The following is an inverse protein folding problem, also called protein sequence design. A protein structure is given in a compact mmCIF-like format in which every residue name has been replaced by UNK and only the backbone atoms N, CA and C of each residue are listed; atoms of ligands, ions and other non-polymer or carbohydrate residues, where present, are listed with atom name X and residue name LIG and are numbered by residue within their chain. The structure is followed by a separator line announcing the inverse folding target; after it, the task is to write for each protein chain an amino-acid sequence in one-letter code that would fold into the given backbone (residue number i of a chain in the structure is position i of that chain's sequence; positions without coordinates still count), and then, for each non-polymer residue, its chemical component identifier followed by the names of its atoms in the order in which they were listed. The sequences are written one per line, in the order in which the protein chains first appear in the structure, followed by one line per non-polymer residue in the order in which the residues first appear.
data_IF_871279803397
#
_entry.id   IF_871279803397
#
_cell.length_a   1.000
_cell.length_b   1.000
_cell.length_c   1.000
_cell.angle_alpha   90.00
_cell.angle_beta   90.00
_cell.angle_gamma   90.00
#
_symmetry.space_group_name_H-M   'P 1'
#
loop_
_entity.id
_entity.type
_entity.pdbx_description
1 polymer ?
#
# COMPACT_ATOMS: atom_id res chain seq x y z
N UNK A 1 80.26 -28.72 -65.93
CA UNK A 1 80.78 -29.41 -64.56
C UNK A 1 79.42 -28.42 -63.37
N UNK A 2 78.70 -29.11 -62.72
CA UNK A 2 78.19 -28.99 -61.87
C UNK A 2 77.72 -28.21 -60.60
N UNK A 3 77.44 -27.23 -60.12
CA UNK A 3 77.69 -26.46 -58.85
C UNK A 3 76.60 -26.23 -58.09
N UNK A 4 76.10 -27.67 -56.98
CA UNK A 4 74.87 -27.31 -56.39
C UNK A 4 74.61 -26.34 -55.74
N UNK A 5 73.75 -24.90 -55.52
CA UNK A 5 73.12 -24.36 -54.64
C UNK A 5 72.37 -25.13 -53.59
N UNK A 6 73.08 -24.93 -52.26
CA UNK A 6 72.64 -25.44 -51.24
C UNK A 6 71.40 -24.83 -50.56
N UNK A 7 70.29 -24.65 -50.65
CA UNK A 7 69.11 -24.23 -49.78
C UNK A 7 69.16 -23.95 -48.48
N UNK A 8 69.72 -22.75 -47.77
CA UNK A 8 69.22 -22.85 -46.44
C UNK A 8 68.10 -21.93 -45.72
N UNK A 9 67.56 -23.59 -45.43
CA UNK A 9 65.91 -23.12 -45.02
C UNK A 9 66.13 -22.90 -43.92
N UNK A 10 65.71 -21.45 -43.60
CA UNK A 10 65.16 -20.82 -42.26
C UNK A 10 64.26 -20.63 -41.90
N UNK A 11 64.05 -21.72 -40.33
CA UNK A 11 62.93 -22.30 -39.67
C UNK A 11 62.59 -20.99 -38.98
N UNK A 12 61.50 -20.64 -38.90
CA UNK A 12 60.49 -19.20 -38.27
C UNK A 12 60.45 -19.47 -36.93
N UNK A 13 61.32 -18.64 -35.98
CA UNK A 13 61.60 -18.59 -34.55
C UNK A 13 60.77 -19.19 -34.08
N UNK A 14 59.74 -19.98 -33.69
CA UNK A 14 58.53 -20.20 -32.39
C UNK A 14 58.79 -18.97 -31.34
N UNK A 15 59.63 -18.72 -30.67
CA UNK A 15 60.16 -18.03 -29.62
C UNK A 15 59.35 -16.15 -29.84
N UNK A 16 59.24 -15.76 -31.13
CA UNK A 16 58.11 -14.65 -31.44
C UNK A 16 56.81 -14.75 -31.36
N UNK A 17 56.12 -16.15 -31.48
CA UNK A 17 54.53 -15.98 -31.45
C UNK A 17 54.67 -16.03 -29.52
N UNK A 18 55.56 -16.26 -29.13
CA UNK A 18 55.08 -17.20 -27.28
C UNK A 18 55.34 -15.32 -26.89
N UNK A 19 56.40 -14.51 -26.88
CA UNK A 19 56.38 -13.58 -26.62
C UNK A 19 55.21 -12.51 -26.92
N UNK A 20 54.49 -12.65 -28.15
CA UNK A 20 53.46 -12.00 -28.86
C UNK A 20 52.24 -11.78 -27.76
N UNK A 21 52.03 -13.10 -27.89
CA UNK A 21 50.80 -14.19 -26.94
C UNK A 21 51.02 -13.48 -25.21
N UNK A 22 52.50 -13.87 -24.58
CA UNK A 22 52.06 -13.08 -23.42
C UNK A 22 52.03 -11.82 -23.34
N UNK A 23 52.38 -10.57 -24.20
CA UNK A 23 52.28 -9.61 -24.05
C UNK A 23 50.72 -9.01 -24.18
N UNK A 24 50.14 -9.98 -24.99
CA UNK A 24 48.67 -9.32 -25.17
C UNK A 24 47.60 -9.86 -24.13
N UNK A 25 47.95 -10.68 -23.29
CA UNK A 25 47.56 -11.46 -22.14
C UNK A 25 47.59 -10.47 -20.73
N UNK A 26 49.33 -9.89 -20.52
CA UNK A 26 49.55 -8.98 -19.96
C UNK A 26 48.50 -7.78 -19.85
N UNK A 27 48.31 -7.15 -21.07
CA UNK A 27 47.75 -6.02 -21.34
C UNK A 27 46.34 -6.06 -21.72
N UNK A 28 46.03 -7.33 -21.33
CA UNK A 28 43.94 -7.89 -21.34
C UNK A 28 44.51 -7.58 -19.66
N UNK A 29 44.76 -8.29 -19.27
CA UNK A 29 44.69 -8.51 -17.56
C UNK A 29 45.16 -7.28 -16.65
N UNK A 30 45.66 -6.80 -17.01
CA UNK A 30 46.20 -5.05 -17.05
C UNK A 30 44.94 -4.18 -17.02
N UNK A 31 44.35 -4.39 -18.08
CA UNK A 31 42.87 -3.35 -18.50
C UNK A 31 41.61 -3.74 -17.83
N UNK A 32 41.77 -5.76 -17.20
CA UNK A 32 40.51 -5.94 -16.71
C UNK A 32 40.93 -5.95 -15.20
N UNK A 33 42.18 -5.46 -14.54
CA UNK A 33 42.17 -4.94 -13.26
C UNK A 33 42.44 -3.77 -13.24
N UNK A 34 42.12 -2.90 -13.84
CA UNK A 34 42.35 -1.44 -14.36
C UNK A 34 40.48 -1.08 -14.00
N UNK A 35 39.84 -1.85 -14.74
CA UNK A 35 37.91 -2.16 -14.39
C UNK A 35 37.80 -2.18 -13.55
N UNK A 36 38.25 -3.30 -12.73
CA UNK A 36 37.81 -3.57 -11.27
C UNK A 36 38.29 -2.74 -10.46
N UNK A 37 39.08 -1.77 -10.02
CA UNK A 37 39.59 -1.04 -9.34
C UNK A 37 39.24 0.17 -9.37
N UNK A 38 38.65 0.49 -10.54
CA UNK A 38 37.74 1.91 -11.27
C UNK A 38 35.91 1.59 -10.89
N UNK A 39 35.78 0.11 -10.99
CA UNK A 39 34.05 0.24 -10.34
C UNK A 39 34.11 0.20 -8.64
N UNK A 40 34.95 -0.04 -8.00
CA UNK A 40 34.54 0.22 -6.51
C UNK A 40 34.82 1.90 -6.00
N UNK A 41 34.21 3.02 -6.57
CA UNK A 41 34.03 4.21 -6.05
C UNK A 41 33.48 4.65 -4.94
N UNK A 42 33.76 4.69 -4.05
CA UNK A 42 33.56 4.78 -2.50
C UNK A 42 32.64 6.63 -2.37
N UNK A 43 33.28 7.07 -3.25
CA UNK A 43 33.18 8.83 -2.96
C UNK A 43 31.74 8.88 -2.53
N UNK A 44 32.30 9.58 -1.50
CA UNK A 44 30.54 10.42 -0.82
C UNK A 44 29.71 9.90 -0.52
N UNK A 45 29.92 8.03 -0.79
CA UNK A 45 28.80 7.36 -0.10
C UNK A 45 28.41 7.51 1.33
N UNK A 46 29.62 7.35 2.14
CA UNK A 46 29.60 7.11 3.55
C UNK A 46 29.84 9.05 4.15
N UNK A 47 29.51 9.83 4.19
CA UNK A 47 30.08 10.97 4.75
C UNK A 47 29.95 11.39 6.11
N UNK A 48 30.48 11.75 6.76
CA UNK A 48 30.64 12.30 8.43
C UNK A 48 29.88 12.97 9.12
N UNK A 49 28.58 12.77 8.55
CA UNK A 49 26.98 13.00 9.17
C UNK A 49 26.42 12.00 10.07
N UNK A 50 25.55 12.38 11.14
CA UNK A 50 24.97 11.27 11.96
C UNK A 50 23.47 11.05 11.03
N UNK A 51 23.27 9.81 10.57
CA UNK A 51 22.45 9.45 9.99
C UNK A 51 21.44 8.73 11.08
N UNK A 52 20.08 8.62 10.95
CA UNK A 52 19.05 7.98 11.95
C UNK A 52 19.37 6.17 11.42
N UNK A 53 18.98 5.47 12.20
CA UNK A 53 19.35 3.97 12.24
C UNK A 53 20.45 3.77 11.85
N UNK A 54 21.85 4.62 11.94
CA UNK A 54 23.14 3.94 11.93
C UNK A 54 23.49 4.41 13.59
N UNK A 55 24.80 3.62 13.79
CA UNK A 55 25.37 3.39 14.94
C UNK A 55 26.08 4.71 14.92
N UNK A 56 26.50 5.42 15.82
CA UNK A 56 27.01 6.74 16.62
C UNK A 56 28.01 6.40 17.51
N UNK A 57 29.42 6.73 17.18
CA UNK A 57 30.31 6.73 18.48
C UNK A 57 30.28 7.92 19.07
N UNK A 58 29.28 9.05 19.09
CA UNK A 58 29.35 10.40 19.73
C UNK A 58 28.95 9.86 21.22
N UNK A 59 27.53 9.03 20.77
CA UNK A 59 26.97 8.70 21.90
C UNK A 59 26.80 7.52 23.09
N UNK A 60 26.84 7.74 24.15
CA UNK A 60 27.10 6.87 24.67
C UNK A 60 26.14 5.61 24.98
N UNK A 61 24.57 5.83 23.91
CA UNK A 61 24.06 4.65 23.53
C UNK A 61 24.27 3.83 22.02
N UNK A 62 25.22 4.47 21.39
CA UNK A 62 25.71 4.13 20.06
C UNK A 62 24.52 4.59 19.36
N UNK A 63 23.51 5.08 19.13
CA UNK A 63 22.57 5.30 18.40
C UNK A 63 22.40 6.75 17.84
N UNK A 64 22.63 6.73 16.32
CA UNK A 64 22.75 7.62 15.56
C UNK A 64 21.12 8.41 15.78
N UNK A 65 20.08 7.78 16.02
CA UNK A 65 18.88 8.50 16.00
C UNK A 65 18.80 8.63 17.29
N UNK A 66 18.46 10.09 17.91
CA UNK A 66 17.79 10.40 19.12
C UNK A 66 16.45 10.08 19.37
N UNK A 67 16.22 10.15 20.90
CA UNK A 67 14.92 9.79 21.53
C UNK A 67 14.17 11.13 21.69
N UNK A 68 13.19 11.28 21.53
CA UNK A 68 12.54 12.58 21.81
C UNK A 68 12.57 13.09 23.06
N UNK A 69 13.44 14.58 23.73
CA UNK A 69 13.63 14.93 25.03
C UNK A 69 12.37 14.87 25.58
N UNK A 70 11.87 14.09 26.92
CA UNK A 70 11.10 14.51 27.77
C UNK A 70 10.09 15.90 27.53
N UNK A 71 9.02 15.94 27.54
CA UNK A 71 7.98 17.39 27.67
C UNK A 71 8.00 17.80 26.78
N UNK A 72 8.68 17.84 25.60
CA UNK A 72 8.86 18.59 24.10
C UNK A 72 8.17 17.86 22.99
N UNK A 73 7.49 19.13 22.07
CA UNK A 73 7.50 18.78 20.72
C UNK A 73 8.18 19.25 20.03
N UNK A 74 8.53 18.75 18.83
CA UNK A 74 9.00 18.66 17.53
C UNK A 74 8.04 19.88 17.08
N UNK A 75 8.56 20.86 16.64
CA UNK A 75 8.02 21.86 15.71
C UNK A 75 7.50 20.88 14.57
N UNK A 76 6.13 21.49 14.00
CA UNK A 76 5.43 20.76 13.09
C UNK A 76 4.57 19.42 13.46
N UNK A 77 5.09 19.10 15.17
CA UNK A 77 4.41 17.56 15.21
C UNK A 77 3.04 17.76 16.58
N UNK A 78 2.89 19.25 16.51
CA UNK A 78 1.93 19.39 17.51
C UNK A 78 0.79 18.92 17.29
N UNK A 79 -0.18 17.53 17.54
CA UNK A 79 -0.67 17.04 16.96
C UNK A 79 -2.22 17.63 17.77
N UNK A 80 -2.77 18.58 18.03
CA UNK A 80 -4.01 19.75 18.40
C UNK A 80 -5.24 18.64 18.44
N UNK A 81 -5.45 18.76 17.00
CA UNK A 81 -6.89 18.24 16.41
C UNK A 81 -6.68 16.60 16.74
N UNK A 82 -7.14 16.02 17.91
CA UNK A 82 -7.08 14.54 18.53
C UNK A 82 -8.11 14.26 17.30
N UNK A 83 -9.40 14.33 16.48
CA UNK A 83 -10.35 13.63 15.85
C UNK A 83 -9.55 13.75 14.53
N UNK A 84 -8.74 14.71 14.01
CA UNK A 84 -7.81 14.73 12.76
C UNK A 84 -7.08 13.23 12.77
N UNK A 85 -5.73 13.51 13.89
CA UNK A 85 -5.00 12.50 14.41
C UNK A 85 -5.50 11.09 14.43
N UNK A 86 -6.51 11.04 15.26
CA UNK A 86 -7.02 9.59 15.56
C UNK A 86 -7.90 9.13 14.97
N UNK A 87 -9.09 9.63 14.35
CA UNK A 87 -9.96 9.44 13.72
C UNK A 87 -11.41 8.78 15.04
N UNK A 88 -11.11 9.57 16.29
CA UNK A 88 -11.79 9.33 17.43
C UNK A 88 -11.81 10.63 18.15
N UNK A 89 -12.84 10.79 19.04
CA UNK A 89 -13.27 11.63 19.79
C UNK A 89 -13.13 10.53 21.19
N UNK A 90 -13.27 11.54 22.80
CA UNK A 90 -13.47 11.46 23.77
C UNK A 90 -15.07 11.43 24.40
N UNK A 91 -15.69 10.37 24.36
CA UNK A 91 -17.17 10.25 24.69
C UNK A 91 -17.62 10.69 26.06
N UNK A 92 -18.64 11.10 26.07
CA UNK A 92 -19.11 11.39 27.56
C UNK A 92 -18.71 10.15 28.77
N UNK A 93 -18.69 9.25 28.51
CA UNK A 93 -18.55 8.18 29.39
C UNK A 93 -16.59 7.85 29.04
N UNK A 94 -16.04 8.78 28.78
CA UNK A 94 -14.23 8.61 28.95
C UNK A 94 -14.07 7.29 27.98
N UNK A 95 -14.97 6.99 26.85
CA UNK A 95 -14.44 5.66 26.12
C UNK A 95 -14.33 6.62 25.01
N UNK A 96 -13.94 5.59 23.58
CA UNK A 96 -13.28 6.19 22.25
C UNK A 96 -14.92 6.10 21.68
N UNK A 97 -15.36 7.17 21.03
CA UNK A 97 -16.02 7.11 20.04
C UNK A 97 -15.81 7.32 18.60
N UNK A 98 -15.87 6.70 17.35
CA UNK A 98 -16.31 6.79 15.94
C UNK A 98 -16.98 7.48 15.59
N UNK A 99 -16.59 8.40 15.04
CA UNK A 99 -17.91 9.41 14.50
C UNK A 99 -17.67 9.69 12.88
N UNK A 100 -19.38 9.93 12.55
CA UNK A 100 -19.69 10.11 11.19
C UNK A 100 -19.77 10.88 10.26
N UNK A 101 -17.84 11.93 10.35
CA UNK A 101 -18.27 13.11 10.11
C UNK A 101 -16.32 13.39 9.91
N UNK A 102 -16.24 13.86 8.67
CA UNK A 102 -15.41 14.23 8.13
C UNK A 102 -14.56 15.68 8.65
N UNK A 103 -12.96 15.73 9.43
CA UNK A 103 -12.95 16.52 9.47
C UNK A 103 -12.17 17.94 8.87
N UNK A 104 -12.08 17.75 7.55
CA UNK A 104 -12.41 18.71 6.49
C UNK A 104 -13.43 18.45 5.53
N UNK A 105 -13.69 19.69 4.45
CA UNK A 105 -14.73 19.87 3.52
C UNK A 105 -14.62 18.35 2.76
N UNK A 106 -14.99 17.44 2.05
CA UNK A 106 -14.72 16.59 0.85
C UNK A 106 -15.22 17.35 -0.31
N UNK A 107 -13.67 17.60 -0.84
CA UNK A 107 -13.71 18.58 -2.25
C UNK A 107 -13.67 17.22 -3.65
N UNK A 108 -13.54 17.35 -4.76
CA UNK A 108 -13.53 16.22 -5.67
C UNK A 108 -12.00 15.94 -5.74
N UNK A 109 -11.16 17.26 -5.75
CA UNK A 109 -9.98 16.63 -5.46
C UNK A 109 -9.29 15.56 -4.01
N UNK A 110 -10.03 16.11 -2.77
CA UNK A 110 -10.13 15.05 -1.52
C UNK A 110 -10.45 13.54 -2.28
N UNK A 111 -11.36 13.60 -2.97
CA UNK A 111 -11.61 11.92 -3.83
C UNK A 111 -10.71 11.93 -4.48
N UNK A 112 -9.90 11.98 -5.35
CA UNK A 112 -9.25 11.94 -6.63
C UNK A 112 -7.86 11.65 -5.57
N UNK A 113 -7.56 12.05 -4.54
CA UNK A 113 -6.45 11.83 -3.90
C UNK A 113 -7.26 10.77 -2.89
N UNK A 114 -8.04 10.20 -2.75
CA UNK A 114 -7.91 9.42 -1.96
C UNK A 114 -8.71 8.28 -3.10
N UNK A 115 -8.83 8.19 -4.09
CA UNK A 115 -8.71 7.51 -5.28
C UNK A 115 -7.09 6.98 -5.49
N UNK A 116 -6.75 7.59 -5.72
CA UNK A 116 -5.16 7.48 -6.20
C UNK A 116 -4.45 6.91 -5.35
N UNK A 117 -4.42 7.02 -4.01
CA UNK A 117 -3.99 6.19 -2.84
C UNK A 117 -4.74 5.21 -2.39
N UNK A 118 -5.83 5.26 -2.64
CA UNK A 118 -6.74 3.69 -2.71
C UNK A 118 -6.38 2.86 -3.90
N UNK A 119 -6.39 3.18 -5.02
CA UNK A 119 -5.28 2.24 -5.79
C UNK A 119 -4.05 1.96 -5.76
N UNK A 120 -3.38 2.29 -5.10
CA UNK A 120 -1.97 2.34 -4.26
C UNK A 120 -1.91 1.19 -3.88
N UNK A 121 -2.39 1.52 -2.36
CA UNK A 121 -2.08 0.86 -1.02
C UNK A 121 -3.53 -0.32 -1.18
N UNK A 122 -4.47 -0.17 -1.44
CA UNK A 122 -5.57 -1.01 -0.61
C UNK A 122 -6.08 -1.97 -1.95
N UNK A 123 -5.73 -1.75 -2.99
CA UNK A 123 -6.63 -2.80 -4.47
C UNK A 123 -5.86 -3.73 -4.46
N UNK A 124 -4.43 -4.32 -4.32
CA UNK A 124 -4.18 -5.84 -3.69
C UNK A 124 -4.68 -6.34 -3.15
N UNK A 125 -5.43 -5.81 -2.49
CA UNK A 125 -6.38 -6.72 -1.00
C UNK A 125 -7.90 -6.76 -1.66
N UNK A 126 -8.28 -4.87 -1.68
CA UNK A 126 -9.67 -4.96 -1.86
C UNK A 126 -10.24 -4.92 -3.09
N UNK A 127 -9.26 -5.24 -4.18
CA UNK A 127 -9.54 -4.45 -5.10
C UNK A 127 -10.24 -3.25 -5.69
N UNK A 128 -10.19 -2.78 -7.17
CA UNK A 128 -10.28 -1.89 -7.02
C UNK A 128 -12.03 -1.06 -7.09
N UNK A 129 -13.10 -1.99 -7.18
CA UNK A 129 -14.42 -1.83 -6.66
C UNK A 129 -14.70 -2.47 -5.27
N UNK A 130 -13.41 -3.06 -4.00
CA UNK A 130 -14.11 -2.75 -2.91
C UNK A 130 -14.37 -3.98 -2.49
N UNK A 131 -14.80 -4.90 -3.05
CA UNK A 131 -15.02 -5.96 -3.28
C UNK A 131 -14.45 -7.16 -2.25
N UNK A 132 -13.34 -7.12 -2.07
CA UNK A 132 -12.49 -8.13 -1.18
C UNK A 132 -11.86 -8.76 -1.66
N UNK A 133 -11.75 -8.88 -3.25
CA UNK A 133 -11.42 -9.92 -3.90
C UNK A 133 -10.32 -9.31 -4.69
N UNK A 134 -9.09 -8.30 -4.08
CA UNK A 134 -7.74 -8.15 -4.66
C UNK A 134 -6.98 -9.32 -5.36
N UNK A 135 -6.21 -9.10 -6.11
CA UNK A 135 -5.12 -9.98 -6.69
C UNK A 135 -4.25 -10.44 -5.72
N UNK A 136 -3.46 -10.19 -4.38
CA UNK A 136 -3.08 -11.01 -3.21
C UNK A 136 -4.02 -11.95 -2.87
N UNK A 137 -5.33 -11.97 -3.01
CA UNK A 137 -6.39 -12.77 -2.68
C UNK A 137 -6.41 -14.04 -3.48
N UNK A 138 -6.91 -13.68 -4.66
CA UNK A 138 -6.75 -14.49 -5.72
C UNK A 138 -5.44 -15.61 -5.54
N UNK A 139 -4.22 -14.81 -5.36
CA UNK A 139 -3.13 -15.67 -4.72
C UNK A 139 -3.47 -16.59 -3.59
N UNK A 140 -3.79 -16.44 -2.85
CA UNK A 140 -4.43 -17.39 -1.61
C UNK A 140 -4.17 -16.46 -0.44
N UNK A 141 -4.08 -15.30 -0.45
CA UNK A 141 -4.36 -14.49 1.03
C UNK A 141 -5.49 -14.31 1.30
N UNK A 142 -5.25 -14.20 3.12
CA UNK A 142 -6.55 -14.10 3.69
C UNK A 142 -7.72 -13.23 2.38
N UNK A 143 -8.91 -13.54 2.26
CA UNK A 143 -10.07 -12.72 2.25
C UNK A 143 -10.20 -11.32 2.68
N UNK A 144 -10.24 -10.42 2.23
CA UNK A 144 -10.31 -9.00 2.36
C UNK A 144 -10.86 -8.58 2.71
N UNK A 145 -12.24 -7.76 3.75
CA UNK A 145 -13.81 -7.41 3.61
C UNK A 145 -14.11 -6.82 2.40
N UNK A 146 -15.28 -7.19 2.08
CA UNK A 146 -16.00 -6.53 1.25
C UNK A 146 -16.95 -4.82 1.54
N UNK A 147 -16.41 -4.17 1.38
CA UNK A 147 -16.88 -2.95 1.47
C UNK A 147 -17.97 -2.38 1.19
N UNK A 148 -18.92 -3.47 0.54
CA UNK A 148 -20.38 -3.06 0.26
C UNK A 148 -21.08 -4.04 0.78
N UNK A 149 -20.21 -4.71 1.89
CA UNK A 149 -21.52 -5.74 3.39
C UNK A 149 -22.33 -4.45 4.09
N UNK A 150 -23.28 -4.66 4.30
CA UNK A 150 -23.90 -4.20 5.49
C UNK A 150 -23.72 -3.47 6.59
N UNK A 151 -22.57 -4.89 6.87
CA UNK A 151 -21.75 -4.28 8.00
C UNK A 151 -20.71 -2.94 8.07
N UNK A 152 -20.32 -2.89 6.51
CA UNK A 152 -19.28 -2.16 6.35
C UNK A 152 -20.04 -0.75 6.08
N UNK A 153 -21.10 -1.15 5.25
CA UNK A 153 -22.30 0.09 5.04
C UNK A 153 -22.59 1.16 6.13
N UNK A 154 -22.89 -0.10 7.71
CA UNK A 154 -23.61 0.90 8.83
C UNK A 154 -21.91 1.61 9.01
N UNK A 155 -20.53 1.05 9.24
CA UNK A 155 -19.68 1.86 9.93
C UNK A 155 -19.30 3.60 9.86
N UNK A 156 -19.64 3.94 11.17
CA UNK A 156 -18.53 5.89 10.28
C UNK A 156 -17.69 5.60 9.71
N UNK A 157 -17.59 6.86 9.10
CA UNK A 157 -16.45 6.79 8.48
C UNK A 157 -15.19 6.86 8.79
N UNK A 158 -14.72 7.44 10.03
CA UNK A 158 -14.20 7.32 11.26
C UNK A 158 -13.24 6.04 11.29
N UNK A 159 -14.11 5.02 11.25
CA UNK A 159 -13.64 3.66 11.50
C UNK A 159 -12.80 3.25 10.43
N UNK A 160 -13.14 3.67 8.98
CA UNK A 160 -11.72 3.07 7.85
C UNK A 160 -10.62 4.19 8.34
N UNK A 161 -10.63 5.32 9.13
CA UNK A 161 -9.87 5.95 9.10
C UNK A 161 -8.50 5.14 10.34
N UNK A 162 -9.62 4.84 11.41
CA UNK A 162 -8.72 4.02 12.53
C UNK A 162 -8.61 2.82 11.96
N UNK A 163 -9.24 2.30 11.34
CA UNK A 163 -8.52 0.52 10.56
C UNK A 163 -7.26 0.65 10.32
N UNK A 164 -7.23 1.74 9.22
CA UNK A 164 -6.03 2.20 8.40
C UNK A 164 -4.92 2.66 9.20
N UNK A 165 -5.41 3.08 10.45
CA UNK A 165 -4.30 3.69 11.31
C UNK A 165 -3.62 2.65 12.07
N UNK A 166 -4.64 1.56 12.75
CA UNK A 166 -4.19 0.59 13.56
C UNK A 166 -3.95 -0.87 13.18
N UNK A 167 -4.55 -1.05 11.71
CA UNK A 167 -4.78 -2.29 11.17
C UNK A 167 -5.96 -3.03 11.37
N UNK A 168 -6.51 -4.68 11.25
CA UNK A 168 -7.33 -4.91 12.17
C UNK A 168 -6.84 -6.81 11.34
N UNK A 169 -7.04 -7.46 12.23
CA UNK A 169 -6.86 -8.77 11.58
C UNK A 169 -5.58 -9.03 11.14
N UNK A 170 -6.12 -9.61 9.87
CA UNK A 170 -4.84 -9.63 8.61
C UNK A 170 -4.51 -8.57 8.36
N UNK A 171 -5.35 -7.10 8.54
CA UNK A 171 -4.73 -6.34 7.77
C UNK A 171 -4.00 -5.72 8.45
N UNK A 172 -2.15 -5.13 7.91
CA UNK A 172 -1.57 -4.06 8.56
C UNK A 172 -2.13 -2.49 8.83
N UNK A 173 -0.89 -2.11 9.72
CA UNK A 173 -1.18 -0.75 9.63
C UNK A 173 -0.56 0.17 8.45
N UNK A 174 -1.09 1.32 7.89
CA UNK A 174 -0.71 2.51 7.29
C UNK A 174 -0.24 3.33 7.54
N UNK A 175 0.16 3.62 8.88
CA UNK A 175 -0.51 5.35 9.74
C UNK A 175 1.30 5.29 9.18
N UNK A 176 2.36 4.95 8.90
CA UNK A 176 3.56 5.33 8.69
C UNK A 176 3.84 5.71 7.02
N UNK A 177 2.92 4.88 6.02
CA UNK A 177 3.14 5.44 4.76
C UNK A 177 1.67 5.75 3.80
N UNK A 178 1.17 6.49 4.76
CA UNK A 178 -0.33 6.95 4.52
C UNK A 178 -0.17 8.17 5.94
N UNK A 179 0.16 9.66 5.38
CA UNK A 179 -0.41 10.62 5.87
C UNK A 179 -1.90 10.83 6.64
N UNK A 180 -2.12 11.46 7.37
CA UNK A 180 -3.55 11.66 8.22
C UNK A 180 -4.76 11.71 7.11
N UNK A 181 -3.98 13.35 6.41
CA UNK A 181 -5.08 13.65 5.42
C UNK A 181 -5.20 12.72 4.51
N UNK A 182 -4.09 11.90 4.10
CA UNK A 182 -4.62 10.72 2.99
C UNK A 182 -5.06 9.55 3.39
N UNK A 183 -5.34 9.17 4.42
CA UNK A 183 -6.29 8.15 5.32
C UNK A 183 -7.44 9.01 5.37
N UNK A 184 -7.79 9.74 5.37
CA UNK A 184 -9.38 10.52 5.41
C UNK A 184 -9.38 10.78 4.09
N UNK A 185 -8.67 11.02 3.41
CA UNK A 185 -9.18 11.21 1.51
C UNK A 185 -9.57 9.96 0.93
N UNK A 186 -8.63 8.81 1.33
CA UNK A 186 -9.12 7.19 1.38
C UNK A 186 -10.45 6.78 1.69
N UNK A 187 -10.89 7.52 3.19
CA UNK A 187 -11.94 6.82 3.86
C UNK A 187 -12.90 7.44 2.98
N UNK A 188 -13.24 8.93 2.95
CA UNK A 188 -13.72 9.48 1.82
C UNK A 188 -14.12 8.61 0.32
N UNK A 189 -12.88 8.70 -0.41
CA UNK A 189 -13.14 7.79 -1.53
C UNK A 189 -13.76 6.09 -1.27
N UNK A 190 -13.98 5.30 -0.24
CA UNK A 190 -14.62 4.47 0.16
C UNK A 190 -16.11 4.45 0.34
N UNK A 191 -16.51 5.51 0.98
CA UNK A 191 -18.08 6.15 1.14
C UNK A 191 -18.44 6.28 -0.21
N UNK A 192 -17.54 6.87 -1.39
CA UNK A 192 -18.25 7.21 -2.68
C UNK A 192 -18.23 6.30 -3.33
N UNK A 193 -17.29 4.60 -2.88
CA UNK A 193 -17.22 3.80 -3.54
C UNK A 193 -18.55 2.76 -3.07
N UNK A 194 -18.97 2.82 -2.16
CA UNK A 194 -20.05 2.49 -1.45
C UNK A 194 -21.49 3.08 -1.94
N UNK A 195 -21.70 4.38 -2.26
CA UNK A 195 -22.49 4.96 -2.81
C UNK A 195 -22.91 4.84 -3.99
N UNK A 196 -21.49 4.60 -4.87
CA UNK A 196 -21.90 4.20 -6.70
C UNK A 196 -22.42 2.70 -6.86
N UNK A 197 -22.56 2.09 -5.92
CA UNK A 197 -23.13 0.58 -6.08
C UNK A 197 -24.71 0.87 -5.51
N UNK A 198 -24.89 1.21 -4.33
CA UNK A 198 -25.39 1.32 -2.95
C UNK A 198 -26.88 2.71 -3.38
N UNK A 199 -26.42 3.41 -4.97
CA UNK A 199 -27.17 4.93 -4.76
C UNK A 199 -28.16 4.70 -4.99
N UNK A 200 -29.56 5.69 -4.39
CA UNK A 200 -31.06 5.46 -4.89
C UNK A 200 -31.09 7.06 -5.18
N UNK A 201 -32.37 7.25 -6.13
CA UNK A 201 -32.77 8.35 -6.86
C UNK A 201 -32.62 9.52 -5.84
N UNK A 202 -32.65 9.24 -4.71
CA UNK A 202 -32.81 10.24 -3.37
C UNK A 202 -30.81 10.92 -3.37
N UNK A 203 -30.12 10.20 -3.53
CA UNK A 203 -28.78 10.62 -3.66
C UNK A 203 -28.44 11.49 -5.10
N UNK A 204 -29.15 11.25 -5.77
CA UNK A 204 -28.75 12.53 -6.86
C UNK A 204 -29.34 13.91 -6.52
N UNK A 205 -28.46 14.80 -6.83
CA UNK A 205 -29.43 15.95 -6.50
C UNK A 205 -30.11 16.78 -6.99
N UNK A 206 -31.27 17.47 -6.17
CA UNK A 206 -32.56 18.11 -7.03
C UNK A 206 -32.44 18.82 -8.19
N UNK A 207 -33.08 18.77 -9.21
CA UNK A 207 -32.69 19.21 -10.42
C UNK A 207 -32.02 18.21 -11.48
N UNK A 208 -30.72 17.63 -10.84
CA UNK A 208 -29.70 16.94 -11.87
C UNK A 208 -30.76 15.47 -12.23
N UNK A 209 -30.66 15.36 -13.52
CA UNK A 209 -30.73 13.77 -14.26
C UNK A 209 -30.02 13.26 -14.41
N UNK A 210 -30.10 11.49 -13.58
CA UNK A 210 -29.04 10.82 -13.95
C UNK A 210 -29.45 10.03 -15.22
N UNK A 211 -28.43 9.91 -15.84
CA UNK A 211 -28.49 9.44 -17.24
C UNK A 211 -27.89 7.88 -16.98
N UNK A 212 -28.64 7.41 -18.50
CA UNK A 212 -28.48 5.67 -17.93
C UNK A 212 -27.13 5.32 -18.70
N UNK A 213 -26.28 4.33 -18.24
CA UNK A 213 -24.95 4.05 -18.99
C UNK A 213 -24.90 4.30 -20.63
N UNK A 214 -26.25 3.43 -21.26
CA UNK A 214 -26.53 3.69 -22.59
C UNK A 214 -25.86 5.51 -23.38
N UNK A 215 -27.04 5.99 -22.40
CA UNK A 215 -26.52 7.66 -22.77
C UNK A 215 -25.18 8.01 -22.52
N UNK A 216 -24.91 7.85 -21.15
CA UNK A 216 -23.07 7.70 -21.30
C UNK A 216 -21.87 7.47 -22.01
N UNK A 217 -22.33 6.16 -22.74
CA UNK A 217 -21.21 5.38 -23.51
C UNK A 217 -21.42 5.99 -24.98
N UNK A 218 -22.78 6.40 -25.65
CA UNK A 218 -23.18 6.94 -26.90
C UNK A 218 -22.26 8.84 -26.91
N UNK A 219 -22.13 9.58 -25.65
CA UNK A 219 -22.26 10.51 -25.21
C UNK A 219 -20.71 10.84 -25.69
N UNK A 220 -20.45 10.05 -24.87
CA UNK A 220 -18.78 9.70 -24.46
C UNK A 220 -17.41 8.70 -25.37
N UNK A 221 -18.63 8.22 -26.39
CA UNK A 221 -17.86 7.40 -27.67
C UNK A 221 -17.37 5.90 -27.08
N UNK A 222 -18.08 5.40 -26.09
CA UNK A 222 -17.11 4.32 -25.30
C UNK A 222 -17.68 2.57 -25.75
N UNK A 223 -17.16 2.01 -26.07
CA UNK A 223 -17.43 0.34 -26.52
C UNK A 223 -19.03 -0.08 -25.76
N UNK A 224 -19.75 -0.39 -26.82
CA UNK A 224 -20.94 -0.79 -25.96
C UNK A 224 -20.93 -1.70 -24.85
N UNK A 225 -19.84 -2.38 -24.72
CA UNK A 225 -19.50 -3.31 -23.47
C UNK A 225 -19.74 -2.12 -22.05
N UNK A 226 -19.71 -0.75 -22.36
CA UNK A 226 -19.98 0.00 -21.42
C UNK A 226 -21.43 0.32 -20.76
N UNK A 227 -22.02 -0.12 -21.85
CA UNK A 227 -24.11 0.25 -21.57
C UNK A 227 -24.27 -0.83 -20.89
N UNK A 228 -23.50 -2.41 -20.79
CA UNK A 228 -24.33 -3.49 -19.64
C UNK A 228 -24.48 -2.93 -18.48
N UNK A 229 -25.39 -3.31 -17.66
CA UNK A 229 -24.81 -4.19 -16.29
C UNK A 229 -23.72 -4.50 -16.21
N UNK A 230 -22.69 -3.94 -15.37
CA UNK A 230 -21.53 -4.42 -14.92
C UNK A 230 -22.14 -6.28 -14.19
N UNK A 231 -22.45 -7.14 -14.62
CA UNK A 231 -21.98 -8.76 -14.07
C UNK A 231 -21.00 -8.71 -13.62
N UNK A 232 -20.36 -9.31 -12.19
CA UNK A 232 -19.56 -9.93 -12.07
C UNK A 232 -19.40 -11.46 -12.72
N UNK A 233 -18.36 -11.88 -13.01
CA UNK A 233 -18.18 -12.63 -13.57
C UNK A 233 -18.41 -13.89 -12.72
N UNK A 234 -19.30 -15.41 -12.99
CA UNK A 234 -19.63 -15.90 -12.37
C UNK A 234 -18.57 -17.09 -11.55
N UNK A 235 -17.61 -16.54 -11.85
CA UNK A 235 -16.07 -17.32 -11.44
C UNK A 235 -15.93 -16.20 -10.10
N UNK A 236 -15.97 -15.01 -10.10
CA UNK A 236 -15.87 -14.41 -9.09
C UNK A 236 -16.84 -14.51 -7.66
N UNK A 237 -17.85 -14.86 -8.69
CA UNK A 237 -18.88 -15.72 -7.21
C UNK A 237 -19.05 -16.23 -6.69
N UNK A 238 -18.47 -17.76 -7.61
CA UNK A 238 -18.63 -19.13 -7.01
C UNK A 238 -17.24 -19.18 -6.30
N UNK A 239 -15.82 -18.38 -6.31
CA UNK A 239 -14.89 -18.44 -5.48
C UNK A 239 -15.40 -18.85 -3.69
N UNK A 240 -16.34 -18.08 -3.43
CA UNK A 240 -16.66 -18.67 -1.93
C UNK A 240 -17.93 -19.51 -1.82
N UNK A 241 -17.34 -20.32 -1.11
CA UNK A 241 -18.47 -21.70 -0.31
C UNK A 241 -19.72 -20.96 -0.04
N UNK A 242 -21.02 -20.35 0.14
CA UNK A 242 -21.85 -19.87 0.67
C UNK A 242 -21.73 -19.85 2.45
N UNK A 243 -21.91 -18.96 3.02
CA UNK A 243 -21.60 -18.34 4.05
C UNK A 243 -23.01 -19.61 5.02
N UNK A 244 -22.80 -20.84 4.95
CA UNK A 244 -23.97 -21.57 5.66
C UNK A 244 -24.11 -21.26 6.89
N UNK A 245 -25.00 -20.65 7.55
CA UNK A 245 -25.44 -20.16 9.05
C UNK A 245 -24.61 -20.53 10.37
N UNK A 246 -23.71 -21.91 10.06
CA UNK A 246 -23.20 -22.88 11.14
C UNK A 246 -22.07 -22.43 10.80
N UNK A 247 -20.92 -21.83 11.63
CA UNK A 247 -19.41 -21.81 11.80
C UNK A 247 -19.19 -20.41 11.38
N UNK A 248 -18.87 -19.37 12.05
CA UNK A 248 -18.11 -18.18 12.39
C UNK A 248 -16.52 -19.63 12.39
N UNK A 249 -16.03 -18.99 11.08
CA UNK A 249 -14.63 -19.28 11.05
C UNK A 249 -13.68 -19.19 12.66
N UNK A 250 -13.19 -20.66 13.34
CA UNK A 250 -12.49 -20.31 14.19
C UNK A 250 -11.57 -19.16 14.21
N UNK A 251 -11.72 -17.97 14.79
CA UNK A 251 -10.37 -17.35 14.81
C UNK A 251 -9.22 -18.27 15.20
N UNK A 252 -8.57 -17.76 14.03
CA UNK A 252 -7.14 -18.31 14.60
C UNK A 252 -6.59 -17.89 15.70
N UNK A 253 -6.61 -18.37 16.66
CA UNK A 253 -6.08 -17.74 18.12
C UNK A 253 -4.76 -16.40 18.33
N UNK A 254 -5.63 -15.35 18.13
CA UNK A 254 -4.53 -14.35 18.59
C UNK A 254 -2.99 -14.53 18.96
N UNK A 255 -2.15 -14.03 17.81
CA UNK A 255 -0.39 -14.50 18.57
C UNK A 255 -0.51 -13.75 20.24
N UNK A 256 -0.20 -14.78 21.24
CA UNK A 256 0.00 -14.39 22.51
C UNK A 256 0.97 -13.45 22.77
N UNK A 257 1.77 -12.45 21.74
CA UNK A 257 2.54 -11.01 21.65
C UNK A 257 1.92 -9.88 21.51
N UNK A 258 0.38 -10.35 20.84
CA UNK A 258 -0.20 -9.24 20.53
C UNK A 258 -1.31 -8.49 21.51
N UNK A 259 -0.74 -7.11 22.36
CA UNK A 259 -1.74 -6.79 23.03
C UNK A 259 -2.99 -6.88 22.81
N UNK A 260 -3.82 -7.75 23.67
CA UNK A 260 -5.06 -7.88 24.02
C UNK A 260 -5.81 -6.09 23.75
N UNK A 261 -6.43 -5.55 22.50
CA UNK A 261 -7.40 -4.48 23.07
C UNK A 261 -8.76 -5.30 23.19
N UNK A 262 -9.18 -5.22 24.45
CA UNK A 262 -10.66 -5.30 24.83
C UNK A 262 -11.11 -3.95 24.19
N UNK A 263 -12.21 -4.52 22.98
CA UNK A 263 -12.79 -3.50 22.51
C UNK A 263 -14.23 -4.27 22.89
N UNK A 264 -14.70 -3.35 24.18
CA UNK A 264 -16.15 -3.43 24.40
C UNK A 264 -17.32 -3.56 23.39
N UNK A 265 -17.67 -4.69 23.13
CA UNK A 265 -19.07 -5.10 22.52
C UNK A 265 -20.38 -3.91 22.60
N UNK A 266 -20.61 -2.87 21.80
CA UNK A 266 -21.34 -1.98 21.97
C UNK A 266 -22.78 -2.66 22.57
N UNK A 267 -23.42 -3.25 23.36
CA UNK A 267 -24.84 -3.80 23.71
C UNK A 267 -25.23 -2.63 22.81
N UNK A 268 -25.72 -3.52 22.00
CA UNK A 268 -27.22 -2.66 20.97
C UNK A 268 -28.79 -1.92 22.21
N UNK A 269 -28.68 -1.17 21.70
CA UNK A 269 -29.96 -0.31 23.27
C UNK A 269 -30.69 -1.24 22.61
N UNK A 270 -31.70 -1.98 23.67
CA UNK A 270 -33.26 -2.43 23.46
C UNK A 270 -33.80 -1.49 22.92
N UNK A 271 -35.52 -2.13 21.95
CA UNK A 271 -35.86 -1.17 21.50
C UNK A 271 -36.49 -0.48 22.90
N UNK A 272 -36.99 0.70 22.81
CA UNK A 272 -37.77 1.46 24.13
C UNK A 272 -39.31 0.92 23.70
N UNK A 273 -39.77 0.43 25.08
CA UNK A 273 -40.98 -0.30 25.49
C UNK A 273 -41.63 0.49 24.91
N UNK A 274 -42.92 0.30 24.19
CA UNK A 274 -43.97 1.56 23.16
C UNK A 274 -44.81 1.71 25.25
N UNK A 275 -44.72 2.67 25.60
CA UNK A 275 -45.44 3.55 26.77
C UNK A 275 -47.06 3.21 26.30
N UNK A 276 -48.25 2.61 26.71
CA UNK A 276 -49.86 2.60 26.87
C UNK A 276 -49.97 4.23 26.97
#
# INVERSE_FOLDING_TARGET
MRGQLSALSSKPSTLNGARAFAGRTLTVASFAAILLVAGCRQDMQDQPKVIPQRGSEMFADHRGARPQVLNTVARGQLREDTYFYTGVIQGANGYREEQNMMPFPVTMDVLRRGQERFNIYCTPCHSRVGNGLGEIVERGYKPAANLHDQVRLSQPISHYFYVMTHGYGAMPDYREQLAPEDRWAVAAYIRALQLSQAATQADVPAGTQAKSLSEIATEQNLPASYAQPWTLPASAVQAYPPVTKEGTPAMAPANPADPVINIPQTKTPAPAAAAK
#
